data_IF_308615237259
#
_entry.id   IF_308615237259
#
_cell.length_a   1.000
_cell.length_b   1.000
_cell.length_c   1.000
_cell.angle_alpha   90.00
_cell.angle_beta   90.00
_cell.angle_gamma   90.00
#
_symmetry.space_group_name_H-M   'P 1'
#
loop_
_entity.id
_entity.type
_entity.pdbx_description
1 polymer ?
#
# COMPACT_ATOMS: atom_id res chain seq x y z
N UNK A 1 0.03 -25.04 -17.13
CA UNK A 1 -1.15 -25.01 -16.06
C UNK A 1 -1.37 -24.37 -14.84
N UNK A 2 -0.75 -23.91 -14.26
CA UNK A 2 -0.47 -23.49 -12.80
C UNK A 2 -0.59 -22.12 -12.59
N UNK A 3 -0.37 -21.35 -14.24
CA UNK A 3 0.07 -19.93 -14.44
C UNK A 3 -0.98 -19.18 -14.41
N UNK A 4 -2.25 -19.62 -15.35
CA UNK A 4 -3.57 -18.99 -15.56
C UNK A 4 -4.00 -19.10 -14.31
N UNK A 5 -4.14 -19.40 -12.87
CA UNK A 5 -4.67 -19.12 -12.32
C UNK A 5 -3.64 -18.19 -11.15
N UNK A 6 -2.60 -18.43 -11.14
CA UNK A 6 -2.10 -17.67 -10.28
C UNK A 6 -1.94 -16.19 -10.88
N UNK A 7 -2.30 -15.85 -12.59
CA UNK A 7 -2.64 -14.61 -12.94
C UNK A 7 -3.97 -13.51 -12.81
N UNK A 8 -5.21 -15.14 -12.59
CA UNK A 8 -6.54 -14.76 -11.90
C UNK A 8 -6.27 -14.31 -10.72
N UNK A 9 -5.88 -14.77 -9.98
CA UNK A 9 -5.72 -14.08 -8.09
C UNK A 9 -4.88 -13.70 -8.01
N UNK A 10 -3.65 -12.88 -9.04
CA UNK A 10 -3.07 -12.16 -8.72
C UNK A 10 -3.85 -10.76 -9.28
N UNK A 11 -5.01 -10.87 -10.31
CA UNK A 11 -5.43 -9.82 -11.01
C UNK A 11 -6.37 -9.04 -10.09
N UNK A 12 -7.22 -10.34 -9.66
CA UNK A 12 -8.57 -10.21 -8.54
C UNK A 12 -7.95 -9.44 -7.61
N UNK A 13 -6.87 -9.80 -6.94
CA UNK A 13 -6.67 -9.29 -5.46
C UNK A 13 -5.82 -7.85 -5.82
N UNK A 14 -5.36 -7.54 -7.24
CA UNK A 14 -4.92 -6.38 -7.91
C UNK A 14 -5.88 -5.22 -7.68
N UNK A 15 -7.24 -5.85 -8.18
CA UNK A 15 -8.42 -4.95 -8.28
C UNK A 15 -9.07 -4.32 -6.77
N UNK A 16 -9.08 -5.54 -5.99
CA UNK A 16 -9.68 -5.50 -4.88
C UNK A 16 -9.00 -4.84 -4.12
N UNK A 17 -7.63 -4.83 -4.25
CA UNK A 17 -6.40 -3.60 -3.51
C UNK A 17 -6.83 -2.11 -4.02
N UNK A 18 -6.78 -2.04 -5.13
CA UNK A 18 -6.80 -0.93 -5.73
C UNK A 18 -8.46 0.18 -5.25
N UNK A 19 -9.17 -0.69 -5.58
CA UNK A 19 -10.07 -0.38 -4.74
C UNK A 19 -10.84 -0.19 -3.59
N UNK A 20 -9.86 -0.89 -2.46
CA UNK A 20 -10.25 -0.67 -1.00
C UNK A 20 -9.09 0.35 -0.67
N UNK A 21 -7.95 0.43 -1.34
CA UNK A 21 -6.85 1.65 -1.05
C UNK A 21 -7.77 3.12 -0.88
N UNK A 22 -8.37 3.41 -1.28
CA UNK A 22 -8.88 5.15 -1.14
C UNK A 22 -9.36 4.80 0.14
N UNK A 23 -10.95 3.51 0.40
CA UNK A 23 -10.95 3.46 1.62
C UNK A 23 -10.20 3.22 2.78
N UNK A 24 -9.52 2.25 2.69
CA UNK A 24 -8.28 2.45 4.06
C UNK A 24 -7.67 3.48 3.97
N UNK A 25 -7.17 4.58 2.89
CA UNK A 25 -6.49 5.41 3.27
C UNK A 25 -7.41 6.70 4.15
N UNK A 26 -8.31 6.49 3.49
CA UNK A 26 -9.80 7.70 4.45
C UNK A 26 -9.87 7.07 6.04
N UNK A 27 -9.90 5.43 6.35
CA UNK A 27 -10.01 5.10 7.59
C UNK A 27 -8.73 5.77 8.37
N UNK A 28 -7.68 5.68 7.55
CA UNK A 28 -6.05 5.89 8.36
C UNK A 28 -6.46 7.30 8.66
N UNK A 29 -6.44 7.97 7.70
CA UNK A 29 -6.45 9.88 8.12
C UNK A 29 -7.63 9.75 9.26
N UNK A 30 -8.43 9.20 9.45
CA UNK A 30 -9.54 9.33 10.32
C UNK A 30 -8.99 8.48 11.42
N UNK A 31 -7.67 8.04 11.54
CA UNK A 31 -7.85 7.45 13.48
C UNK A 31 -8.35 6.68 13.99
N UNK A 32 -9.54 6.15 13.53
CA UNK A 32 -10.63 5.52 13.87
C UNK A 32 -9.87 3.81 14.73
N UNK A 33 -11.11 3.07 15.04
CA UNK A 33 -10.75 1.85 15.70
C UNK A 33 -11.18 1.17 14.35
N UNK A 34 -10.46 -0.45 14.16
CA UNK A 34 -10.16 -1.14 13.23
C UNK A 34 -11.09 -0.62 11.74
N UNK A 35 -10.45 -0.50 11.11
CA UNK A 35 -11.22 -0.85 9.85
C UNK A 35 -11.91 -1.86 8.94
N UNK A 36 -12.46 -2.59 8.58
CA UNK A 36 -12.37 -4.27 8.08
C UNK A 36 -12.38 -2.96 6.76
N UNK A 37 -12.36 -2.70 5.85
CA UNK A 37 -11.80 -2.35 4.67
C UNK A 37 -10.03 -2.13 4.84
N UNK A 38 -9.61 -1.78 5.78
CA UNK A 38 -8.08 -1.46 6.19
C UNK A 38 -7.51 -2.90 6.33
N UNK A 39 -7.80 -3.53 6.84
CA UNK A 39 -7.96 -5.34 7.46
C UNK A 39 -7.64 -5.75 5.88
N UNK A 40 -9.19 -5.93 5.07
CA UNK A 40 -9.21 -6.31 3.77
C UNK A 40 -8.43 -5.94 2.92
N UNK A 41 -7.94 -4.69 2.71
CA UNK A 41 -6.72 -3.96 1.95
C UNK A 41 -5.17 -4.87 2.35
N UNK A 42 -5.16 -5.23 3.29
CA UNK A 42 -4.05 -5.72 3.88
C UNK A 42 -3.89 -7.17 3.34
N UNK A 43 -4.93 -7.87 3.65
CA UNK A 43 -5.37 -9.35 2.96
C UNK A 43 -4.66 -9.50 1.72
N UNK A 44 -5.31 -7.96 0.58
CA UNK A 44 -5.28 -7.97 -0.78
C UNK A 44 -3.86 -7.98 -1.34
N UNK A 45 -3.35 -6.95 -0.16
CA UNK A 45 -2.19 -6.55 -0.85
C UNK A 45 -0.97 -7.89 -0.19
N UNK A 46 -1.39 -8.75 0.56
CA UNK A 46 -0.28 -9.91 0.90
C UNK A 46 -0.40 -10.96 -0.25
N UNK A 47 -2.17 -11.06 -0.46
CA UNK A 47 -1.84 -12.12 -1.76
C UNK A 47 -1.11 -11.39 -2.64
N UNK A 48 -1.24 -10.05 -3.52
CA UNK A 48 -0.46 -9.92 -4.16
C UNK A 48 1.22 -9.65 -4.15
N UNK A 49 1.23 -9.70 -2.73
CA UNK A 49 2.76 -9.67 -2.80
C UNK A 49 3.22 -11.00 -3.38
N UNK A 50 2.26 -11.90 -2.26
CA UNK A 50 2.99 -13.61 -2.37
C UNK A 50 2.51 -13.98 -4.04
N UNK A 51 1.90 -13.78 -4.79
CA UNK A 51 1.17 -14.16 -6.17
C UNK A 51 2.69 -13.64 -7.20
N UNK A 52 3.06 -11.95 -6.49
CA UNK A 52 4.12 -11.74 -7.50
C UNK A 52 5.42 -12.55 -7.04
N UNK A 53 5.97 -12.81 -5.63
CA UNK A 53 7.20 -13.24 -5.44
C UNK A 53 6.79 -15.03 -6.24
N UNK A 54 5.57 -15.64 -6.99
CA UNK A 54 5.31 -16.62 -6.95
C UNK A 54 5.91 -16.08 -8.93
N UNK A 55 5.04 -15.23 -9.44
CA UNK A 55 5.69 -15.25 -10.99
C UNK A 55 7.70 -14.63 -10.73
N UNK A 56 8.16 -14.36 -9.73
CA UNK A 56 9.57 -14.10 -9.65
C UNK A 56 10.08 -15.59 -9.87
N UNK A 57 9.65 -16.45 -8.71
CA UNK A 57 10.39 -18.03 -9.23
C UNK A 57 10.29 -18.88 -10.18
N UNK A 58 9.04 -18.25 -10.76
CA UNK A 58 8.71 -18.96 -12.67
C UNK A 58 9.32 -18.22 -13.51
N UNK A 59 9.61 -17.15 -13.60
CA UNK A 59 10.42 -16.72 -14.30
C UNK A 59 11.30 -15.26 -13.78
N UNK A 60 12.12 -15.56 -13.09
CA UNK A 60 13.56 -14.29 -12.82
C UNK A 60 14.03 -13.51 -13.40
N UNK A 61 14.22 -13.48 -14.69
CA UNK A 61 14.91 -12.50 -15.46
C UNK A 61 14.17 -12.20 -15.92
N UNK A 62 13.02 -11.66 -16.22
CA UNK A 62 11.89 -10.80 -16.22
C UNK A 62 11.20 -9.93 -15.20
N UNK A 63 11.02 -10.80 -14.11
CA UNK A 63 10.43 -10.09 -12.77
C UNK A 63 10.86 -9.48 -11.53
N UNK A 64 12.45 -9.94 -11.55
CA UNK A 64 13.03 -9.53 -10.76
C UNK A 64 12.66 -7.86 -10.16
N UNK A 65 12.67 -6.75 -10.96
CA UNK A 65 12.13 -5.56 -10.12
C UNK A 65 11.09 -5.32 -9.45
N UNK A 66 9.91 -6.18 -9.87
CA UNK A 66 8.94 -6.30 -9.33
C UNK A 66 8.81 -6.92 -7.66
N UNK A 67 10.21 -7.63 -7.10
CA UNK A 67 10.38 -7.97 -5.61
C UNK A 67 10.44 -6.91 -4.96
N UNK A 68 11.35 -5.88 -5.29
CA UNK A 68 11.65 -5.05 -4.66
C UNK A 68 10.55 -3.97 -4.07
N UNK A 69 9.46 -3.97 -5.25
CA UNK A 69 7.92 -3.51 -5.28
C UNK A 69 6.97 -4.16 -4.41
N UNK A 70 6.86 -5.83 -4.74
CA UNK A 70 6.07 -6.30 -3.46
C UNK A 70 6.28 -6.72 -1.93
N UNK A 71 8.07 -6.82 -1.66
CA UNK A 71 8.33 -6.48 -0.48
C UNK A 71 8.65 -5.58 0.05
N UNK A 72 8.95 -4.81 -0.58
CA UNK A 72 8.27 -3.21 -0.13
C UNK A 72 7.06 -2.84 0.25
N UNK A 73 6.11 -2.40 -0.60
CA UNK A 73 4.89 -2.95 -0.28
C UNK A 73 4.19 -3.62 1.17
N UNK A 74 4.61 -4.63 0.88
CA UNK A 74 4.21 -5.34 1.86
C UNK A 74 4.90 -5.25 3.55
N UNK A 75 6.00 -5.12 3.79
CA UNK A 75 6.40 -4.25 4.55
C UNK A 75 6.03 -2.93 5.16
N UNK A 76 5.65 -2.24 3.75
CA UNK A 76 4.78 -1.22 4.58
C UNK A 76 3.71 -1.15 5.13
N UNK A 77 2.98 -1.78 4.79
CA UNK A 77 1.55 -2.31 5.47
C UNK A 77 1.82 -3.03 6.60
N UNK A 78 2.31 -4.31 6.98
CA UNK A 78 2.80 -4.37 7.87
C UNK A 78 3.70 -3.39 9.04
N UNK A 79 4.48 -2.67 9.02
CA UNK A 79 4.99 -1.53 9.45
C UNK A 79 4.10 -0.80 9.90
N UNK A 80 3.24 -0.21 8.94
CA UNK A 80 2.01 0.39 8.69
C UNK A 80 0.99 -0.05 10.10
N UNK A 81 0.90 -1.58 10.18
CA UNK A 81 -0.61 -2.22 11.24
C UNK A 81 0.66 -2.08 12.73
N UNK A 82 1.69 -2.01 12.62
CA UNK A 82 2.87 -2.14 13.75
C UNK A 82 2.90 -0.92 14.35
N UNK A 83 2.88 -0.29 13.64
CA UNK A 83 3.02 1.69 14.38
C UNK A 83 1.87 1.84 15.01
N UNK A 84 0.39 1.47 14.31
CA UNK A 84 -1.17 1.30 14.73
C UNK A 84 -0.98 0.73 16.07
N UNK A 85 -0.14 -0.58 16.09
CA UNK A 85 -0.26 -1.17 17.55
C UNK A 85 0.66 -0.63 18.86
N UNK A 86 1.17 0.40 18.43
CA UNK A 86 2.45 0.69 19.75
C UNK A 86 2.01 2.18 19.74
N UNK A 87 1.45 2.70 19.16
CA UNK A 87 1.03 4.12 19.29
C UNK A 87 1.57 5.26 20.09
N UNK A 88 3.05 4.99 19.26
CA UNK A 88 4.27 5.89 19.83
C UNK A 88 4.55 7.16 19.29
N UNK A 89 4.75 8.33 19.95
CA UNK A 89 4.86 9.51 19.29
C UNK A 89 4.60 9.98 18.02
N UNK A 90 3.82 10.30 17.28
CA UNK A 90 3.44 10.13 15.98
C UNK A 90 3.13 9.36 15.19
N UNK A 91 2.51 8.39 15.98
CA UNK A 91 2.01 7.00 14.99
C UNK A 91 0.94 7.46 13.98
N UNK A 92 0.05 8.45 14.37
CA UNK A 92 -0.33 8.76 13.02
C UNK A 92 -0.37 8.94 11.96
N UNK A 93 0.75 10.16 11.43
CA UNK A 93 1.65 10.27 10.36
C UNK A 93 2.44 9.10 10.00
N UNK A 94 2.76 8.52 10.65
CA UNK A 94 3.51 7.53 10.59
C UNK A 94 2.60 6.38 9.54
N UNK A 95 1.54 6.02 10.29
CA UNK A 95 0.19 5.10 9.73
C UNK A 95 0.05 5.69 8.46
N UNK A 96 -0.48 7.02 8.11
CA UNK A 96 -0.50 7.26 6.89
C UNK A 96 0.31 7.07 5.91
N UNK A 97 1.68 7.63 6.09
CA UNK A 97 2.73 7.45 4.98
C UNK A 97 2.49 6.54 4.63
N UNK A 98 2.67 5.04 5.69
CA UNK A 98 3.00 3.98 5.63
C UNK A 98 1.61 3.04 4.08
N UNK A 99 0.54 3.58 4.42
CA UNK A 99 -0.47 2.94 3.92
C UNK A 99 -0.93 3.71 2.92
N UNK A 100 -0.52 5.10 2.52
CA UNK A 100 -0.07 5.84 1.26
C UNK A 100 0.62 5.45 0.55
N UNK A 101 1.86 5.02 0.94
CA UNK A 101 3.09 4.81 0.27
C UNK A 101 2.89 3.58 -0.25
N UNK A 102 2.18 2.33 0.02
CA UNK A 102 1.64 1.08 -0.33
C UNK A 102 0.97 1.26 -1.69
N UNK A 103 -0.15 2.00 -1.36
CA UNK A 103 -0.94 2.36 -2.36
C UNK A 103 -0.40 2.79 -3.04
N UNK A 104 0.49 3.91 -3.80
CA UNK A 104 1.37 4.24 -4.68
C UNK A 104 2.10 3.14 -5.23
N UNK A 105 2.62 2.58 -4.39
CA UNK A 105 3.74 0.92 -4.95
C UNK A 105 2.57 0.18 -6.02
N UNK A 106 1.48 -0.15 -5.35
CA UNK A 106 0.34 -0.77 -6.04
C UNK A 106 0.03 0.15 -7.46
N UNK A 107 -0.24 1.15 -7.42
CA UNK A 107 -0.38 2.12 -8.75
C UNK A 107 0.94 2.22 -9.56
N UNK A 108 2.11 1.84 -8.94
CA UNK A 108 3.11 2.09 -9.88
C UNK A 108 3.20 0.23 -10.54
N UNK A 109 3.39 -0.38 -9.98
CA UNK A 109 3.20 -1.60 -10.56
C UNK A 109 1.96 -1.92 -11.83
N UNK A 110 0.95 -1.46 -11.40
CA UNK A 110 0.00 -1.65 -12.46
C UNK A 110 0.67 -0.38 -13.61
N UNK A 111 0.59 0.77 -13.23
CA UNK A 111 1.40 1.53 -14.57
C UNK A 111 2.50 0.85 -15.14
N UNK A 112 3.32 -0.01 -14.51
CA UNK A 112 4.66 -0.32 -15.40
C UNK A 112 4.19 -1.70 -16.28
N UNK A 113 3.65 -2.50 -15.55
CA UNK A 113 3.23 -3.56 -16.44
C UNK A 113 1.97 -2.99 -17.93
N UNK A 114 1.06 -2.15 -17.82
CA UNK A 114 0.30 -1.40 -18.42
C UNK A 114 0.90 -0.43 -19.32
N UNK A 115 1.25 0.20 -19.19
CA UNK A 115 2.71 1.11 -19.97
C UNK A 115 3.86 1.03 -20.40
N UNK A 116 4.15 -0.07 -19.71
CA UNK A 116 5.86 -0.40 -19.98
C UNK A 116 6.97 0.92 -20.30
N UNK A 117 6.77 2.05 -20.04
CA UNK A 117 7.66 3.57 -20.07
C UNK A 117 8.05 3.50 -18.83
N UNK A 118 8.99 4.57 -18.73
CA UNK A 118 10.01 4.86 -17.81
C UNK A 118 9.34 5.69 -16.80
N UNK A 119 8.29 6.73 -17.50
CA UNK A 119 6.83 7.48 -16.67
C UNK A 119 6.67 6.93 -16.36
N UNK A 120 6.43 5.22 -16.19
CA UNK A 120 5.25 4.42 -15.26
C UNK A 120 5.76 4.18 -13.88
N UNK A 121 7.01 4.73 -13.76
CA UNK A 121 7.92 4.74 -12.83
C UNK A 121 8.10 5.75 -11.50
N UNK A 122 8.11 7.28 -12.38
CA UNK A 122 8.71 7.99 -11.68
C UNK A 122 7.05 9.05 -11.27
N UNK A 123 5.92 8.99 -12.80
CA UNK A 123 4.71 10.03 -12.19
C UNK A 123 4.05 9.54 -11.00
N UNK A 124 3.76 8.45 -11.07
CA UNK A 124 2.93 7.61 -9.62
C UNK A 124 4.02 7.98 -8.48
N UNK A 125 5.10 8.01 -7.89
CA UNK A 125 6.10 7.96 -6.92
C UNK A 125 6.22 9.82 -6.49
N UNK A 126 6.38 10.15 -8.08
CA UNK A 126 6.35 11.84 -7.48
C UNK A 126 5.08 12.69 -7.11
N UNK A 127 4.09 12.26 -7.83
CA UNK A 127 2.76 12.43 -7.10
C UNK A 127 2.38 11.73 -5.95
N UNK A 128 2.43 10.74 -5.72
CA UNK A 128 2.27 9.65 -4.53
C UNK A 128 2.88 10.71 -3.84
N UNK A 129 4.49 11.12 -3.49
CA UNK A 129 4.97 11.35 -2.05
C UNK A 129 4.53 12.75 -1.85
N UNK A 130 3.71 13.85 -2.80
CA UNK A 130 3.61 15.19 -2.51
C UNK A 130 1.82 14.84 -1.68
N UNK A 131 1.01 13.47 -1.86
CA UNK A 131 -0.21 13.55 -1.56
C UNK A 131 -0.03 12.86 -0.13
N UNK A 132 0.92 11.69 -0.34
CA UNK A 132 1.11 11.16 1.29
C UNK A 132 1.32 12.24 1.81
N UNK A 133 2.15 13.10 1.82
CA UNK A 133 2.91 14.10 2.87
C UNK A 133 1.55 14.87 3.30
N UNK A 134 0.72 15.57 2.11
CA UNK A 134 -0.21 16.26 2.39
C UNK A 134 -1.34 15.32 3.20
N UNK A 135 -1.65 14.06 3.15
CA UNK A 135 -2.43 13.04 4.05
C UNK A 135 -1.89 12.89 5.07
N UNK A 136 -1.08 12.85 5.25
CA UNK A 136 0.24 12.28 6.59
C UNK A 136 -0.06 14.11 7.89
N UNK A 137 0.26 14.85 7.02
CA UNK A 137 0.43 16.31 7.84
C UNK A 137 -1.07 16.51 8.45
N UNK A 138 -2.24 16.48 7.31
CA UNK A 138 -3.75 16.40 7.65
C UNK A 138 -3.96 16.01 8.54
N UNK A 139 -3.49 14.62 8.51
CA UNK A 139 -4.42 13.11 9.65
C UNK A 139 -3.69 13.78 11.25
N UNK A 140 -2.80 14.10 11.07
CA UNK A 140 -1.67 15.16 12.43
C UNK A 140 -2.55 16.18 13.10
N UNK A 141 -2.71 16.84 12.18
CA UNK A 141 -3.43 18.12 12.65
C UNK A 141 -4.82 17.67 12.92
N UNK A 142 -5.63 16.82 12.52
CA UNK A 142 -6.76 16.56 12.97
C UNK A 142 -6.77 16.00 14.76
N UNK A 143 -5.33 15.45 15.20
CA UNK A 143 -5.43 14.44 16.08
C UNK A 143 -4.88 15.41 17.49
N UNK A 144 -3.82 16.50 16.97
CA UNK A 144 -3.41 17.43 17.79
C UNK A 144 -4.69 18.28 19.00
N UNK A 145 -5.80 18.28 18.74
CA UNK A 145 -7.43 18.70 19.56
C UNK A 145 -6.81 17.98 21.17
N UNK A 146 -6.86 16.57 20.71
CA UNK A 146 -7.04 15.74 21.76
C UNK A 146 -6.12 15.21 23.17
N UNK A 147 -4.87 15.94 22.59
CA UNK A 147 -3.51 15.48 23.28
C UNK A 147 -3.12 16.52 24.35
N UNK A 148 -4.16 17.91 24.01
CA UNK A 148 -4.07 19.03 24.62
C UNK A 148 -4.86 19.43 26.12
N UNK A 149 -5.82 18.31 26.22
CA UNK A 149 -6.68 17.79 27.01
C UNK A 149 -6.80 17.17 28.09
N UNK A 150 -5.30 16.15 28.00
CA UNK A 150 -5.16 15.32 29.09
C UNK A 150 -3.91 15.66 29.90
#
# INVERSE_FOLDING_TARGET
MAHPILMTVHVAAGVVGLLLGPLAIAAAIRGGRRSSAALAYQGAVAVIATTALGFVVLDWRSWWPFVILAVGTEAAVAAGWWARSHRTPGWLGRHVRLICGSYVSLVTALLVVSWGSVLAWVLPTVVGIVLVERAAKRASRHAAPETARA
#
